data_IF_410268533074
#
_entry.id   IF_410268533074
#
_cell.length_a   1.000
_cell.length_b   1.000
_cell.length_c   1.000
_cell.angle_alpha   90.00
_cell.angle_beta   90.00
_cell.angle_gamma   90.00
#
_symmetry.space_group_name_H-M   'P 1'
#
loop_
_entity.id
_entity.type
_entity.pdbx_description
1 polymer ?
#
# COMPACT_ATOMS: atom_id res chain seq x y z
N UNK A 1 33.92 -6.29 -30.68
CA UNK A 1 33.76 -5.74 -28.61
C UNK A 1 32.83 -6.82 -27.99
N UNK A 2 33.13 -7.45 -26.94
CA UNK A 2 32.85 -8.58 -26.65
C UNK A 2 31.40 -7.91 -26.10
N UNK A 3 30.34 -8.82 -25.69
CA UNK A 3 28.89 -8.31 -25.25
C UNK A 3 29.09 -8.97 -24.14
N UNK A 4 29.26 -8.11 -23.11
CA UNK A 4 28.88 -8.64 -21.53
C UNK A 4 27.36 -8.35 -21.38
N UNK A 5 27.11 -9.22 -20.43
CA UNK A 5 25.45 -10.06 -20.04
C UNK A 5 25.41 -8.55 -18.59
N UNK A 6 24.02 -7.84 -18.67
CA UNK A 6 24.16 -6.44 -18.28
C UNK A 6 23.52 -6.68 -16.41
N UNK A 7 23.13 -7.72 -16.28
CA UNK A 7 23.11 -8.47 -14.87
C UNK A 7 24.01 -8.86 -13.88
N UNK A 8 25.54 -9.28 -14.56
CA UNK A 8 26.63 -10.36 -14.23
C UNK A 8 27.80 -9.65 -14.64
N UNK A 9 27.69 -9.07 -15.61
CA UNK A 9 29.18 -8.65 -16.14
C UNK A 9 29.83 -9.38 -17.16
N UNK A 10 29.29 -10.72 -16.63
CA UNK A 10 29.92 -12.05 -17.84
C UNK A 10 29.73 -12.01 -19.29
N UNK A 11 30.87 -12.03 -20.17
CA UNK A 11 30.81 -12.67 -21.44
C UNK A 11 29.53 -13.45 -21.69
N UNK A 12 29.05 -12.73 -23.07
CA UNK A 12 27.83 -13.62 -23.47
C UNK A 12 27.87 -14.38 -24.74
N UNK A 13 28.14 -15.39 -24.26
CA UNK A 13 28.66 -16.77 -25.66
C UNK A 13 27.18 -17.09 -26.24
N UNK A 14 27.22 -17.71 -27.08
CA UNK A 14 25.69 -17.94 -27.91
C UNK A 14 25.27 -16.80 -29.05
N UNK A 15 24.07 -16.70 -29.40
CA UNK A 15 23.62 -16.04 -30.55
C UNK A 15 24.12 -14.48 -30.57
N UNK A 16 23.95 -13.90 -31.75
CA UNK A 16 24.61 -12.44 -31.87
C UNK A 16 23.72 -11.44 -31.37
N UNK A 17 22.32 -11.89 -31.05
CA UNK A 17 21.14 -10.87 -30.81
C UNK A 17 21.19 -11.24 -28.93
N UNK A 18 21.84 -12.57 -28.60
CA UNK A 18 21.58 -12.82 -26.96
C UNK A 18 21.94 -11.68 -26.51
N UNK A 19 21.52 -10.97 -25.28
CA UNK A 19 21.20 -9.82 -24.53
C UNK A 19 21.48 -10.11 -22.87
N UNK A 20 21.56 -11.13 -22.73
CA UNK A 20 21.58 -11.92 -21.14
C UNK A 20 22.27 -13.63 -21.23
N UNK A 21 23.32 -13.66 -20.54
CA UNK A 21 24.29 -14.99 -20.39
C UNK A 21 23.37 -16.21 -20.20
N UNK A 22 22.23 -15.39 -19.19
CA UNK A 22 21.08 -16.37 -18.95
C UNK A 22 19.90 -16.16 -18.61
N UNK A 23 18.81 -17.04 -18.49
CA UNK A 23 17.43 -16.65 -18.51
C UNK A 23 17.52 -16.17 -16.87
N UNK A 24 18.53 -16.95 -16.06
CA UNK A 24 18.19 -16.33 -14.22
C UNK A 24 18.32 -14.88 -14.33
N UNK A 25 19.99 -14.53 -15.07
CA UNK A 25 20.18 -13.18 -15.02
C UNK A 25 18.74 -12.29 -15.88
N UNK A 26 18.61 -12.47 -17.24
CA UNK A 26 17.14 -11.60 -17.62
C UNK A 26 16.13 -11.30 -16.36
N UNK A 27 16.03 -12.49 -15.47
CA UNK A 27 14.94 -12.44 -14.76
C UNK A 27 15.22 -11.17 -13.45
N UNK A 28 16.46 -11.83 -13.11
CA UNK A 28 17.29 -10.89 -11.89
C UNK A 28 17.00 -9.29 -12.53
N UNK A 29 17.39 -9.20 -13.33
CA UNK A 29 17.77 -7.50 -13.98
C UNK A 29 16.29 -7.12 -14.03
N UNK A 30 15.50 -7.75 -14.53
CA UNK A 30 13.82 -7.02 -14.74
C UNK A 30 13.60 -7.34 -13.67
N UNK A 31 13.53 -8.24 -12.71
CA UNK A 31 12.98 -7.63 -11.42
C UNK A 31 13.32 -6.30 -10.55
N UNK A 32 15.20 -6.52 -10.80
CA UNK A 32 15.79 -5.19 -10.11
C UNK A 32 14.85 -3.81 -10.56
N UNK A 33 14.84 -3.69 -11.92
CA UNK A 33 14.36 -2.95 -12.42
C UNK A 33 12.42 -2.19 -12.03
N UNK A 34 11.94 -3.41 -11.24
CA UNK A 34 10.58 -2.81 -11.12
C UNK A 34 10.89 -3.48 -9.40
N UNK A 35 11.64 -3.30 -8.55
CA UNK A 35 12.20 -3.46 -7.26
C UNK A 35 11.06 -2.52 -6.30
N UNK A 36 11.54 -1.10 -7.13
CA UNK A 36 10.95 0.00 -6.17
C UNK A 36 9.79 0.31 -5.71
N UNK A 37 8.99 0.12 -7.45
CA UNK A 37 7.89 0.68 -7.51
C UNK A 37 7.19 -0.61 -6.88
N UNK A 38 7.37 -1.81 -6.96
CA UNK A 38 6.74 -3.07 -6.32
C UNK A 38 6.54 -3.39 -4.95
N UNK A 39 8.31 -2.43 -4.62
CA UNK A 39 7.96 -2.26 -3.25
C UNK A 39 7.06 -1.41 -2.10
N UNK A 40 7.01 -0.11 -2.88
CA UNK A 40 5.99 0.77 -2.81
C UNK A 40 4.30 0.42 -2.57
N UNK A 41 4.05 -0.20 -3.91
CA UNK A 41 2.59 -0.37 -3.91
C UNK A 41 2.52 -1.87 -2.97
N UNK A 42 3.36 -2.73 -2.49
CA UNK A 42 3.32 -3.60 -1.41
C UNK A 42 3.01 -2.94 0.15
N UNK A 43 3.74 -1.90 0.52
CA UNK A 43 3.69 -1.13 1.29
C UNK A 43 2.66 -0.88 1.79
N UNK A 44 2.39 0.14 0.73
CA UNK A 44 0.72 0.87 0.49
C UNK A 44 -0.19 -0.11 0.61
N UNK A 45 -0.28 -1.73 0.04
CA UNK A 45 -1.65 -2.51 0.20
C UNK A 45 -1.03 -2.95 1.81
N UNK A 46 0.13 -2.97 2.08
CA UNK A 46 0.21 -3.88 3.51
C UNK A 46 -0.48 -2.79 4.84
N UNK A 47 -0.40 -1.36 4.51
CA UNK A 47 -0.76 -0.22 5.56
C UNK A 47 -2.78 -0.31 5.30
N UNK A 48 -2.92 -0.51 3.99
CA UNK A 48 -4.59 -0.76 3.98
C UNK A 48 -4.64 -1.85 4.97
N UNK A 49 -4.06 -2.86 4.43
CA UNK A 49 -4.99 -4.10 5.31
C UNK A 49 -4.80 -3.73 6.79
N UNK A 50 -3.55 -3.33 6.89
CA UNK A 50 -3.31 -2.67 8.35
C UNK A 50 -4.80 -1.84 9.18
N UNK A 51 -4.62 -0.68 8.39
CA UNK A 51 -5.37 0.33 8.60
C UNK A 51 -7.26 -0.58 8.54
N UNK A 52 -7.33 -1.18 7.62
CA UNK A 52 -8.78 -2.10 7.65
C UNK A 52 -9.17 -2.70 9.15
N UNK A 53 -8.25 -3.56 9.41
CA UNK A 53 -8.59 -4.57 10.46
C UNK A 53 -8.79 -3.51 12.14
N UNK A 54 -7.68 -2.56 11.73
CA UNK A 54 -7.75 -1.46 13.03
C UNK A 54 -9.03 -1.48 13.06
N UNK A 55 -9.66 -0.63 11.71
CA UNK A 55 -10.85 -0.25 12.06
C UNK A 55 -12.06 -0.84 12.18
N UNK A 56 -11.99 -2.36 11.97
CA UNK A 56 -12.79 -3.24 12.32
C UNK A 56 -12.83 -4.24 13.86
N UNK A 57 -11.24 -3.86 14.41
CA UNK A 57 -11.59 -4.17 15.60
C UNK A 57 -11.81 -3.28 16.60
N UNK A 58 -11.98 -1.38 16.50
CA UNK A 58 -12.29 -0.50 17.17
C UNK A 58 -13.96 -0.45 16.62
N UNK A 59 -14.34 -0.94 15.45
CA UNK A 59 -15.69 -0.70 14.99
C UNK A 59 -16.74 -1.71 15.42
N UNK A 60 -17.10 -2.59 16.39
CA UNK A 60 -17.67 -3.80 16.80
C UNK A 60 -18.91 -3.73 16.74
N UNK A 61 -19.21 -2.37 16.63
CA UNK A 61 -21.19 -2.24 16.33
C UNK A 61 -21.65 -1.59 15.37
N UNK A 62 -20.39 -1.65 14.08
CA UNK A 62 -20.66 -0.87 12.82
C UNK A 62 -20.50 0.54 12.79
N UNK A 63 -20.89 1.20 13.96
CA UNK A 63 -20.36 2.52 14.39
C UNK A 63 -20.03 2.88 15.73
N UNK A 64 -19.53 3.75 15.86
CA UNK A 64 -18.37 3.81 17.23
C UNK A 64 -17.88 5.42 17.12
N UNK A 65 -17.26 6.04 18.17
CA UNK A 65 -15.91 7.09 17.78
C UNK A 65 -14.96 6.93 18.95
N UNK A 66 -13.88 6.96 18.55
CA UNK A 66 -12.52 6.50 18.89
C UNK A 66 -11.45 7.54 19.22
N UNK A 67 -10.69 8.03 20.61
CA UNK A 67 -10.13 9.20 20.31
C UNK A 67 -8.41 8.93 19.34
N UNK A 68 -8.23 9.85 18.39
CA UNK A 68 -7.10 10.02 18.02
C UNK A 68 -5.57 8.86 18.01
N UNK A 69 -5.39 9.11 19.30
CA UNK A 69 -3.77 8.36 20.45
C UNK A 69 -4.50 6.84 20.22
N UNK A 70 -5.84 6.67 20.37
CA UNK A 70 -5.89 4.69 20.21
C UNK A 70 -5.80 4.37 18.42
N UNK A 71 -6.25 5.17 17.81
CA UNK A 71 -5.64 4.97 16.29
C UNK A 71 -3.98 5.20 16.40
N UNK A 72 -3.69 5.78 16.50
CA UNK A 72 -2.30 5.73 16.64
C UNK A 72 -1.30 5.09 16.92
N UNK A 73 -2.04 4.68 18.37
CA UNK A 73 -1.20 3.68 18.98
C UNK A 73 -1.25 2.00 18.76
N UNK A 74 -2.27 1.89 18.04
CA UNK A 74 -2.43 0.80 16.87
C UNK A 74 -1.63 0.56 15.48
N UNK A 75 -1.05 1.70 15.56
CA UNK A 75 -0.45 2.09 13.96
C UNK A 75 -0.97 1.97 12.96
N UNK A 76 -2.33 2.98 12.87
CA UNK A 76 -2.65 3.29 11.86
C UNK A 76 -2.31 4.70 11.35
N UNK A 77 -2.30 4.39 9.79
CA UNK A 77 -1.96 5.96 9.08
C UNK A 77 -3.31 6.16 8.35
N UNK A 78 -2.96 7.94 8.87
CA UNK A 78 -4.67 8.99 8.06
C UNK A 78 -3.84 8.84 6.36
N UNK A 79 -2.94 8.47 5.81
CA UNK A 79 -1.91 8.71 4.61
C UNK A 79 -3.09 8.20 3.61
N UNK A 80 -3.16 6.95 4.12
CA UNK A 80 -3.65 5.83 2.90
C UNK A 80 -5.22 5.44 3.13
N UNK A 81 -5.85 5.95 1.93
CA UNK A 81 -7.59 5.48 2.04
C UNK A 81 -7.79 5.18 0.56
N UNK A 82 -8.68 4.35 0.56
CA UNK A 82 -9.58 3.86 -1.23
C UNK A 82 -10.30 4.66 -1.89
N UNK A 83 -11.12 5.25 -0.90
CA UNK A 83 -12.00 6.57 -1.30
C UNK A 83 -12.69 7.49 -0.08
N UNK A 84 -13.09 8.39 -0.71
CA UNK A 84 -13.60 9.93 -0.07
C UNK A 84 -15.18 10.15 -0.16
N UNK A 85 -15.74 10.33 0.93
CA UNK A 85 -17.31 10.72 0.70
C UNK A 85 -17.69 11.89 1.56
N UNK A 86 -18.18 12.80 0.74
CA UNK A 86 -18.28 14.52 1.35
C UNK A 86 -19.87 14.45 1.61
N UNK A 87 -20.55 14.73 2.68
CA UNK A 87 -22.04 14.64 2.93
C UNK A 87 -22.35 16.05 2.42
N UNK A 88 -23.43 16.04 2.04
CA UNK A 88 -24.06 17.36 1.70
C UNK A 88 -23.75 18.73 2.85
N UNK A 89 -23.59 18.28 4.14
CA UNK A 89 -23.22 19.31 5.12
C UNK A 89 -21.62 19.58 5.49
N UNK A 90 -20.79 19.03 4.27
CA UNK A 90 -19.60 19.23 3.99
C UNK A 90 -18.44 18.58 5.00
N UNK A 91 -19.66 17.65 5.60
CA UNK A 91 -18.57 15.96 6.52
C UNK A 91 -17.84 14.85 5.39
N UNK A 92 -16.31 15.06 5.46
CA UNK A 92 -15.37 14.12 4.86
C UNK A 92 -15.35 12.90 5.38
N UNK A 93 -15.84 11.78 4.89
CA UNK A 93 -15.48 10.47 5.49
C UNK A 93 -14.10 9.71 4.93
N UNK A 94 -13.51 9.38 5.11
CA UNK A 94 -11.93 8.67 4.56
C UNK A 94 -12.30 7.15 4.82
N UNK A 95 -12.28 6.40 3.78
CA UNK A 95 -12.78 4.94 3.91
C UNK A 95 -11.38 4.35 3.46
N UNK A 96 -11.40 2.97 4.01
CA UNK A 96 -10.38 1.67 3.56
C UNK A 96 -11.38 0.70 3.48
N UNK A 97 -11.70 0.63 2.06
CA UNK A 97 -12.70 -0.27 1.46
C UNK A 97 -13.96 -0.12 2.25
N UNK A 98 -14.91 -1.46 3.05
CA UNK A 98 -16.27 -0.81 3.80
C UNK A 98 -16.02 0.03 4.68
N UNK A 99 -14.88 0.09 5.79
CA UNK A 99 -14.55 0.65 6.99
C UNK A 99 -14.05 2.11 6.94
N UNK A 100 -14.80 3.27 7.61
CA UNK A 100 -14.81 4.76 7.53
C UNK A 100 -14.20 5.25 8.89
N UNK A 101 -13.67 6.18 8.42
CA UNK A 101 -13.38 7.33 9.58
C UNK A 101 -13.73 8.82 9.13
N UNK A 102 -14.36 9.78 10.10
CA UNK A 102 -14.46 10.96 10.08
C UNK A 102 -14.07 11.51 11.71
N UNK A 103 -13.17 12.94 11.35
CA UNK A 103 -12.93 13.90 12.30
C UNK A 103 -13.73 14.15 12.76
N UNK A 104 -13.59 14.67 14.28
CA UNK A 104 -15.01 14.96 15.16
C UNK A 104 -13.92 16.02 15.70
N UNK A 105 -14.64 16.72 16.95
CA UNK A 105 -13.91 17.71 17.74
C UNK A 105 -13.28 16.90 18.95
N UNK A 106 -12.40 17.74 19.19
CA UNK A 106 -11.33 17.28 20.10
C UNK A 106 -10.57 15.98 20.10
N UNK A 107 -10.18 15.82 18.83
CA UNK A 107 -8.95 15.07 18.59
C UNK A 107 -10.29 13.33 18.35
N UNK A 108 -11.77 13.13 18.25
CA UNK A 108 -12.06 11.94 18.14
C UNK A 108 -12.56 11.45 16.60
N UNK A 109 -12.41 10.76 16.07
CA UNK A 109 -12.90 10.09 14.87
C UNK A 109 -13.94 9.14 15.28
N UNK A 110 -15.21 9.51 14.41
CA UNK A 110 -16.26 8.25 14.31
C UNK A 110 -15.70 7.21 13.35
N UNK A 111 -15.72 5.82 13.44
CA UNK A 111 -16.13 4.92 12.81
C UNK A 111 -17.64 4.96 12.31
N UNK A 112 -17.19 4.08 10.86
CA UNK A 112 -18.70 3.58 10.54
C UNK A 112 -18.13 2.72 9.13
N UNK A 113 -18.82 1.28 9.22
CA UNK A 113 -18.83 0.62 8.50
C UNK A 113 -20.00 0.59 7.20
N UNK A 114 -19.61 0.46 6.03
CA UNK A 114 -20.65 0.23 4.84
C UNK A 114 -21.09 -1.04 4.19
N UNK A 115 -21.84 -1.46 4.16
CA UNK A 115 -22.65 -2.79 3.84
C UNK A 115 -22.57 -3.02 2.53
#
# INVERSE_FOLDING_TARGET
MEKSCPECGEKIIGRTDKKFCSDYCRNAYHNKANKDSSNLIRNTNNQLRKNHRILEELNPTDKTSVPRTKLLAKGFSFEVFTSIYVTKTGNQYFFVYDQGYLKLENDFYALVKRN
#
